data_IF_217680054795
#
_entry.id   IF_217680054795
#
_cell.length_a   1.000
_cell.length_b   1.000
_cell.length_c   1.000
_cell.angle_alpha   90.00
_cell.angle_beta   90.00
_cell.angle_gamma   90.00
#
_symmetry.space_group_name_H-M   'P 1'
#
loop_
_entity.id
_entity.type
_entity.pdbx_description
1 polymer ?
#
# COMPACT_ATOMS: atom_id res chain seq x y z
N UNK A 1 3.91 -17.55 22.80
CA UNK A 1 3.50 -17.76 24.30
C UNK A 1 2.21 -18.47 24.04
N UNK A 2 0.94 -18.45 24.61
CA UNK A 2 -0.26 -19.22 23.94
C UNK A 2 -1.33 -17.67 24.02
N UNK A 3 -2.02 -17.39 23.26
CA UNK A 3 -3.35 -17.13 23.05
C UNK A 3 -4.17 -16.83 24.10
N UNK A 4 -4.79 -16.43 24.86
CA UNK A 4 -5.45 -16.26 26.09
C UNK A 4 -6.79 -15.77 25.83
N UNK A 5 -7.92 -16.59 26.69
CA UNK A 5 -9.39 -16.09 26.55
C UNK A 5 -9.42 -15.14 27.78
N UNK A 6 -9.46 -13.69 27.16
CA UNK A 6 -9.99 -12.58 27.63
C UNK A 6 -10.97 -13.21 29.08
N UNK A 7 -11.16 -12.14 30.17
CA UNK A 7 -12.41 -12.32 31.05
C UNK A 7 -13.18 -11.45 30.70
N UNK A 8 -14.84 -10.95 30.72
CA UNK A 8 -15.23 -10.25 30.59
C UNK A 8 -16.79 -10.21 32.12
N UNK A 9 -17.18 -9.43 31.95
CA UNK A 9 -18.47 -9.46 33.01
C UNK A 9 -19.59 -9.71 32.53
N UNK A 10 -20.63 -10.75 33.62
CA UNK A 10 -21.69 -11.01 32.65
C UNK A 10 -22.52 -11.26 33.89
N UNK A 11 -23.50 -10.83 34.61
CA UNK A 11 -24.75 -11.41 35.29
C UNK A 11 -24.18 -11.45 36.48
N UNK A 12 -22.99 -11.06 37.43
CA UNK A 12 -22.85 -11.93 38.62
C UNK A 12 -21.25 -12.37 38.49
N UNK A 13 -21.15 -13.07 37.38
CA UNK A 13 -19.80 -13.89 37.32
C UNK A 13 -18.61 -13.51 35.60
N UNK A 14 -17.91 -13.54 36.53
CA UNK A 14 -16.47 -13.74 35.26
C UNK A 14 -16.19 -14.75 33.80
N UNK A 15 -16.53 -14.43 32.86
CA UNK A 15 -16.73 -15.39 31.71
C UNK A 15 -15.76 -15.47 30.67
N UNK A 16 -15.34 -16.27 30.05
CA UNK A 16 -13.78 -16.21 29.01
C UNK A 16 -14.81 -15.68 27.85
N UNK A 17 -13.95 -14.52 27.15
CA UNK A 17 -14.74 -14.00 25.68
C UNK A 17 -14.59 -14.81 24.58
N UNK A 18 -15.52 -15.00 23.72
CA UNK A 18 -15.22 -16.51 22.82
C UNK A 18 -14.27 -15.71 21.55
N UNK A 19 -14.07 -15.99 20.77
CA UNK A 19 -13.23 -15.81 19.45
C UNK A 19 -13.94 -14.31 18.73
N UNK A 20 -15.22 -14.86 18.45
CA UNK A 20 -16.03 -13.47 18.15
C UNK A 20 -16.07 -12.06 18.95
N UNK A 21 -16.23 -12.23 20.44
CA UNK A 21 -15.69 -11.38 21.17
C UNK A 21 -14.56 -10.55 20.98
N UNK A 22 -13.99 -11.08 21.17
CA UNK A 22 -11.81 -11.17 20.82
C UNK A 22 -11.78 -10.19 19.60
N UNK A 23 -12.48 -10.76 18.26
CA UNK A 23 -12.58 -9.82 17.07
C UNK A 23 -13.13 -8.61 17.30
N UNK A 24 -13.84 -8.35 18.23
CA UNK A 24 -14.22 -6.81 18.10
C UNK A 24 -13.66 -6.12 18.87
N UNK A 25 -12.51 -6.59 19.80
CA UNK A 25 -11.61 -5.71 20.31
C UNK A 25 -10.96 -5.14 19.51
N UNK A 26 -10.39 -6.65 18.86
CA UNK A 26 -8.73 -6.20 17.41
C UNK A 26 -9.81 -5.26 16.76
N UNK A 27 -10.94 -5.05 15.79
CA UNK A 27 -12.01 -4.14 15.63
C UNK A 27 -11.67 -2.69 16.41
N UNK A 28 -11.84 -2.80 17.18
CA UNK A 28 -12.08 -1.37 18.21
C UNK A 28 -9.96 -0.82 18.10
N UNK A 29 -9.25 -1.63 18.70
CA UNK A 29 -8.07 -1.49 18.54
C UNK A 29 -7.72 -0.73 16.78
N UNK A 30 -8.33 -1.84 16.01
CA UNK A 30 -7.94 -0.78 14.45
C UNK A 30 -8.30 0.43 14.20
N UNK A 31 -9.76 0.62 14.75
CA UNK A 31 -9.87 1.58 14.71
C UNK A 31 -9.23 2.81 15.51
N UNK A 32 -8.82 3.03 16.37
CA UNK A 32 -7.92 3.26 17.25
C UNK A 32 -6.42 3.71 16.20
N UNK A 33 -6.05 2.54 16.09
CA UNK A 33 -4.92 2.68 14.58
C UNK A 33 -5.64 3.65 13.27
N UNK A 34 -6.50 3.39 12.83
CA UNK A 34 -7.17 4.39 11.90
C UNK A 34 -7.39 5.83 12.12
N UNK A 35 -7.55 6.35 13.17
CA UNK A 35 -7.74 7.30 13.28
C UNK A 35 -6.38 8.16 13.72
N UNK A 36 -5.11 7.39 14.27
CA UNK A 36 -3.88 7.62 14.02
C UNK A 36 -2.88 6.91 13.62
N UNK A 37 -2.56 6.26 12.72
CA UNK A 37 -2.02 5.64 11.85
C UNK A 37 -0.57 5.81 11.90
N UNK A 38 0.39 5.05 12.18
CA UNK A 38 1.73 4.84 12.48
C UNK A 38 2.91 4.33 11.52
N UNK A 39 2.20 3.85 10.35
CA UNK A 39 2.85 3.04 9.39
C UNK A 39 2.25 3.92 8.40
N UNK A 40 2.70 5.01 7.60
CA UNK A 40 2.19 6.17 7.11
C UNK A 40 2.60 5.63 5.64
N UNK A 41 1.96 5.89 4.43
CA UNK A 41 2.18 6.01 3.19
C UNK A 41 1.86 7.50 2.91
N UNK A 42 3.25 8.25 2.61
CA UNK A 42 3.09 9.72 1.61
C UNK A 42 3.02 9.54 -0.03
N UNK A 43 2.77 10.63 -0.50
CA UNK A 43 3.18 11.16 -2.01
C UNK A 43 4.28 11.89 -1.86
N UNK A 44 5.16 11.56 -2.34
CA UNK A 44 6.42 12.40 -3.04
C UNK A 44 6.73 12.88 -4.35
N UNK A 45 7.43 13.75 -4.86
CA UNK A 45 7.76 13.94 -5.79
C UNK A 45 8.72 13.53 -7.00
N UNK A 46 9.70 12.47 -6.04
CA UNK A 46 11.09 12.25 -6.52
C UNK A 46 11.16 11.12 -5.37
N UNK A 47 12.25 10.02 -5.27
CA UNK A 47 12.55 9.71 -4.15
C UNK A 47 11.96 9.08 -2.85
N UNK A 48 11.08 8.77 -3.01
CA UNK A 48 10.45 7.70 -1.58
C UNK A 48 10.99 6.67 -0.74
N UNK A 49 11.14 7.31 0.15
CA UNK A 49 11.44 6.03 1.34
C UNK A 49 10.72 4.56 1.26
N UNK A 50 11.41 3.42 1.82
CA UNK A 50 11.24 2.34 1.98
C UNK A 50 9.92 1.48 1.20
N UNK A 51 9.92 2.38 0.13
CA UNK A 51 9.02 1.65 -0.87
C UNK A 51 9.31 1.38 -2.85
N UNK A 52 9.87 0.23 -3.13
CA UNK A 52 10.27 0.38 -4.53
C UNK A 52 9.83 1.61 -5.63
N UNK A 53 10.68 1.88 -6.51
CA UNK A 53 10.39 2.82 -7.27
C UNK A 53 9.84 1.60 -8.46
N UNK A 54 8.66 2.12 -9.87
CA UNK A 54 8.20 1.28 -10.39
C UNK A 54 8.35 1.87 -11.43
N UNK A 55 8.63 1.27 -12.39
CA UNK A 55 9.10 1.54 -14.29
C UNK A 55 7.70 1.77 -14.82
N UNK A 56 7.56 2.95 -15.90
CA UNK A 56 6.71 2.94 -16.98
C UNK A 56 7.95 3.05 -18.60
N UNK A 57 7.08 2.11 -19.14
CA UNK A 57 7.94 2.03 -20.25
C UNK A 57 7.03 2.33 -22.05
N UNK A 58 7.86 3.28 -22.34
CA UNK A 58 7.05 3.43 -23.71
C UNK A 58 8.02 3.06 -25.09
N UNK A 59 7.45 3.43 -26.09
CA UNK A 59 8.35 3.33 -27.76
C UNK A 59 8.56 4.89 -28.33
N UNK A 60 10.00 4.65 -27.88
CA UNK A 60 10.01 6.33 -29.16
C UNK A 60 10.84 5.86 -30.71
N UNK A 61 10.98 6.74 -31.21
CA UNK A 61 11.34 6.96 -32.63
C UNK A 61 12.43 6.26 -32.72
N UNK A 62 12.95 5.66 -33.68
CA UNK A 62 14.09 5.49 -33.51
C UNK A 62 15.06 6.50 -34.95
N UNK A 63 16.59 6.64 -34.85
CA UNK A 63 17.11 7.54 -35.03
C UNK A 63 16.95 8.03 -36.98
N UNK A 64 16.83 9.00 -37.46
CA UNK A 64 16.90 9.36 -38.36
C UNK A 64 18.27 8.95 -39.14
N UNK A 65 17.87 8.23 -40.36
CA UNK A 65 19.32 8.23 -41.13
C UNK A 65 18.87 9.16 -42.49
N UNK A 66 19.80 9.84 -42.76
CA UNK A 66 19.98 10.85 -44.08
C UNK A 66 20.83 10.36 -44.94
N UNK A 67 20.34 10.90 -46.33
CA UNK A 67 21.67 10.45 -47.69
C UNK A 67 21.10 11.79 -48.68
N UNK A 68 22.01 11.82 -49.79
CA UNK A 68 21.75 12.70 -50.37
C UNK A 68 21.35 12.39 -51.81
N UNK A 69 20.91 10.89 -52.02
CA UNK A 69 21.26 10.37 -53.41
C UNK A 69 19.93 9.17 -53.47
N UNK A 70 19.25 8.52 -52.34
CA UNK A 70 17.83 7.88 -52.11
C UNK A 70 17.75 7.84 -50.50
N UNK A 71 16.51 7.18 -50.15
CA UNK A 71 15.93 6.67 -48.82
C UNK A 71 16.93 5.55 -48.21
N UNK A 72 17.65 5.91 -47.02
CA UNK A 72 17.98 4.64 -46.25
C UNK A 72 17.17 3.13 -46.41
N UNK A 73 17.17 2.07 -46.73
CA UNK A 73 16.14 0.92 -46.22
C UNK A 73 16.02 0.85 -45.43
N UNK A 74 14.79 0.13 -44.74
CA UNK A 74 14.07 -0.19 -43.62
C UNK A 74 15.04 -1.22 -42.81
N UNK A 75 15.60 -1.91 -43.47
CA UNK A 75 16.43 -3.20 -42.74
C UNK A 75 18.05 -2.55 -42.56
N UNK A 76 18.21 -1.64 -41.87
CA UNK A 76 19.20 -0.64 -42.56
C UNK A 76 19.07 0.82 -41.32
N UNK A 77 17.92 1.19 -41.45
CA UNK A 77 16.97 2.51 -40.03
C UNK A 77 17.41 1.78 -38.49
N UNK A 78 17.45 2.75 -37.81
CA UNK A 78 17.48 2.43 -36.33
C UNK A 78 16.36 1.84 -36.12
N UNK A 79 15.83 0.61 -35.23
CA UNK A 79 14.52 0.42 -34.60
C UNK A 79 13.85 1.46 -33.85
N UNK A 80 12.28 1.61 -33.45
CA UNK A 80 11.89 2.51 -31.99
C UNK A 80 12.46 1.58 -30.81
N UNK A 81 13.26 2.89 -30.14
CA UNK A 81 13.56 2.43 -28.84
C UNK A 81 12.57 2.25 -27.47
N UNK A 82 13.17 1.94 -26.11
CA UNK A 82 12.23 1.84 -25.34
C UNK A 82 12.94 3.05 -24.18
N UNK A 83 11.69 3.82 -24.49
CA UNK A 83 11.90 5.49 -22.68
C UNK A 83 11.47 4.38 -21.88
N UNK A 84 12.21 4.45 -20.50
CA UNK A 84 12.29 3.97 -19.51
C UNK A 84 11.67 5.12 -18.41
N UNK A 85 10.45 5.51 -17.90
CA UNK A 85 10.66 6.78 -17.02
C UNK A 85 10.08 5.66 -15.23
N UNK A 86 11.06 6.14 -14.34
CA UNK A 86 10.64 5.92 -13.10
C UNK A 86 10.12 6.57 -12.15
N UNK A 87 9.44 5.69 -11.38
CA UNK A 87 8.37 6.64 -10.67
C UNK A 87 8.56 5.91 -9.42
N UNK A 88 9.40 7.04 -8.17
CA UNK A 88 10.12 6.95 -7.01
C UNK A 88 9.17 7.94 -6.21
N UNK A 89 8.02 7.65 -6.01
CA UNK A 89 6.35 8.82 -5.75
C UNK A 89 5.81 8.08 -4.02
N UNK A 90 6.54 6.91 -3.83
CA UNK A 90 5.41 6.58 -2.01
C UNK A 90 6.55 6.59 -1.43
N UNK A 91 6.07 7.10 -0.26
CA UNK A 91 7.32 7.37 0.68
C UNK A 91 6.57 6.46 2.12
N UNK A 92 6.79 5.91 2.45
CA UNK A 92 6.96 4.96 3.92
C UNK A 92 7.58 5.52 4.99
N UNK A 93 6.96 6.21 5.90
CA UNK A 93 7.41 7.16 7.38
C UNK A 93 7.00 6.19 8.55
N UNK A 94 7.23 5.78 9.39
CA UNK A 94 7.25 5.10 10.76
C UNK A 94 7.01 6.45 11.87
N UNK A 95 5.84 6.66 12.80
CA UNK A 95 6.10 7.32 13.63
C UNK A 95 6.78 6.83 14.73
N UNK A 96 7.90 7.85 15.01
CA UNK A 96 8.82 7.56 16.20
C UNK A 96 8.53 6.95 17.57
N UNK A 97 8.42 5.76 18.18
CA UNK A 97 8.94 5.35 19.58
C UNK A 97 8.02 6.32 20.26
N UNK A 98 8.56 7.87 20.69
CA UNK A 98 8.54 9.11 21.73
C UNK A 98 6.93 9.51 21.34
N UNK A 99 6.42 9.21 20.05
CA UNK A 99 4.99 9.84 19.57
C UNK A 99 3.63 8.92 19.61
N UNK A 100 4.32 7.75 20.45
CA UNK A 100 3.42 6.50 20.46
C UNK A 100 3.07 6.58 22.09
N UNK A 101 1.74 7.00 22.55
CA UNK A 101 1.74 6.39 24.10
C UNK A 101 1.51 5.28 24.85
N UNK A 102 2.36 4.17 23.83
CA UNK A 102 2.09 3.08 24.69
C UNK A 102 2.54 2.84 26.21
N UNK A 103 1.68 2.29 26.87
CA UNK A 103 2.00 2.20 28.53
C UNK A 103 2.73 1.16 28.99
N UNK A 104 3.36 1.84 29.62
CA UNK A 104 4.64 0.31 30.80
C UNK A 104 3.85 -0.56 31.15
N UNK A 105 4.06 -1.80 31.07
CA UNK A 105 3.59 -3.16 31.32
C UNK A 105 4.11 -2.63 33.04
N UNK A 106 2.91 -2.64 34.04
CA UNK A 106 3.12 -2.72 35.53
C UNK A 106 2.57 -3.87 36.26
N UNK A 107 2.33 -5.11 35.30
CA UNK A 107 1.64 -6.52 35.75
C UNK A 107 0.55 -6.18 35.83
N UNK A 108 -0.74 -5.00 35.80
CA UNK A 108 -2.18 -4.92 35.65
C UNK A 108 -2.61 -4.46 34.56
N UNK A 109 -1.65 -3.51 33.85
CA UNK A 109 -1.97 -2.92 32.66
C UNK A 109 -2.78 -3.35 31.63
N UNK A 110 -3.19 -4.69 31.20
CA UNK A 110 -3.64 -5.61 30.46
C UNK A 110 -4.58 -6.50 31.15
N UNK A 111 -5.85 -7.01 29.98
CA UNK A 111 -6.46 -7.31 30.19
C UNK A 111 -6.10 -8.81 30.99
N UNK A 112 -7.18 -9.24 31.87
CA UNK A 112 -7.17 -10.62 32.54
C UNK A 112 -7.43 -11.69 32.24
N UNK A 113 -7.22 -13.14 32.46
CA UNK A 113 -7.64 -14.30 32.09
C UNK A 113 -7.82 -15.51 33.44
N UNK A 114 -8.06 -16.39 32.96
CA UNK A 114 -8.09 -17.39 34.26
C UNK A 114 -6.70 -18.08 33.87
N UNK A 115 -6.22 -18.38 34.67
CA UNK A 115 -4.82 -19.31 35.38
C UNK A 115 -5.19 -20.36 34.92
N UNK A 116 -4.65 -21.97 34.68
CA UNK A 116 -4.50 -23.20 34.47
C UNK A 116 -5.54 -23.66 35.33
N UNK A 117 -4.95 -22.71 36.94
CA UNK A 117 -5.41 -23.31 37.95
C UNK A 117 -7.00 -22.86 38.67
N UNK A 118 -7.48 -21.86 37.38
CA UNK A 118 -8.64 -20.70 37.65
C UNK A 118 -8.21 -19.97 38.69
N UNK A 119 -7.32 -19.32 38.67
CA UNK A 119 -7.08 -17.82 39.29
C UNK A 119 -7.27 -16.97 38.48
N UNK A 120 -7.05 -15.43 38.80
CA UNK A 120 -7.08 -14.28 37.62
C UNK A 120 -5.42 -14.20 37.72
N UNK A 121 -5.13 -13.51 36.15
CA UNK A 121 -3.54 -13.63 36.06
C UNK A 121 -4.36 -12.26 35.17
N UNK A 122 -3.71 -11.05 35.12
CA UNK A 122 -3.42 -9.98 34.18
C UNK A 122 -2.45 -10.78 33.01
N UNK A 123 -2.63 -10.44 31.81
CA UNK A 123 -1.93 -10.79 30.53
C UNK A 123 -0.79 -9.85 30.89
N UNK A 124 1.10 -10.89 30.67
CA UNK A 124 1.85 -10.05 30.01
C UNK A 124 1.75 -9.32 29.10
N UNK A 125 3.18 -8.35 28.31
CA UNK A 125 2.92 -7.74 27.46
C UNK A 125 2.84 -8.92 26.06
N UNK A 126 3.89 -10.08 26.44
CA UNK A 126 3.80 -11.54 25.47
C UNK A 126 2.66 -12.31 25.59
N UNK A 127 1.65 -12.09 26.49
CA UNK A 127 0.54 -12.39 25.92
C UNK A 127 -0.53 -11.77 25.57
N UNK A 128 -0.41 -10.39 25.70
CA UNK A 128 -1.33 -9.41 24.77
C UNK A 128 -1.00 -9.39 23.22
N UNK A 129 0.35 -9.60 23.42
CA UNK A 129 1.13 -9.61 21.73
C UNK A 129 0.07 -10.60 20.85
N UNK A 130 0.56 -11.96 21.68
CA UNK A 130 -0.45 -13.00 20.99
C UNK A 130 -1.41 -13.33 20.98
N UNK A 131 -2.48 -12.55 21.71
CA UNK A 131 -3.84 -12.36 21.98
C UNK A 131 -5.04 -11.74 21.15
N UNK A 132 -3.87 -10.41 21.55
CA UNK A 132 -4.38 -9.59 20.93
C UNK A 132 -4.12 -8.43 19.50
N UNK A 133 -2.51 -8.10 19.68
CA UNK A 133 -1.74 -7.21 18.87
C UNK A 133 -1.64 -7.99 17.17
N UNK A 134 -1.15 -9.39 17.41
CA UNK A 134 -0.58 -10.19 16.09
C UNK A 134 -2.19 -10.60 15.44
N UNK A 135 -3.27 -10.76 15.93
CA UNK A 135 -4.21 -11.13 15.57
C UNK A 135 -4.46 -9.82 14.92
N UNK A 136 -4.64 -8.73 15.44
CA UNK A 136 -5.38 -7.53 14.96
C UNK A 136 -4.20 -7.08 13.70
N UNK A 137 -3.01 -7.52 13.98
CA UNK A 137 -1.86 -7.25 12.41
C UNK A 137 -2.35 -7.72 11.17
N UNK A 138 -2.91 -9.00 11.59
CA UNK A 138 -3.57 -10.10 10.58
C UNK A 138 -5.00 -9.56 10.01
N UNK A 139 -5.68 -8.96 10.76
CA UNK A 139 -7.06 -8.55 10.07
C UNK A 139 -6.81 -7.46 9.48
N UNK A 140 -5.55 -6.41 10.26
CA UNK A 140 -5.28 -5.10 8.94
C UNK A 140 -4.55 -5.20 7.82
N UNK A 141 -3.96 -6.29 7.37
CA UNK A 141 -3.01 -6.91 6.20
C UNK A 141 -4.03 -7.60 5.26
N UNK A 142 -4.93 -8.02 5.60
CA UNK A 142 -5.90 -9.10 4.71
C UNK A 142 -6.14 -8.68 3.28
N UNK A 143 -5.61 -9.40 2.48
CA UNK A 143 -5.76 -8.68 0.74
C UNK A 143 -7.34 -8.14 0.66
N UNK A 144 -8.35 -8.83 1.27
CA UNK A 144 -10.20 -8.00 1.18
C UNK A 144 -10.30 -6.41 2.17
N UNK A 145 -10.47 -5.60 1.37
CA UNK A 145 -10.20 -4.47 2.30
C UNK A 145 -11.93 -4.29 3.32
N UNK A 146 -11.71 -3.85 4.32
CA UNK A 146 -13.14 -3.42 5.09
C UNK A 146 -12.79 -2.39 6.43
N UNK A 147 -13.57 -2.24 7.22
CA UNK A 147 -13.32 -1.36 8.41
C UNK A 147 -12.15 -2.36 9.20
N UNK A 148 -11.74 -3.71 9.23
CA UNK A 148 -10.98 -4.43 9.67
C UNK A 148 -9.18 -3.65 9.29
N UNK A 149 -9.52 -3.15 7.89
CA UNK A 149 -8.16 -3.11 7.53
C UNK A 149 -7.47 -0.75 7.42
N UNK A 150 -8.70 -0.22 8.32
CA UNK A 150 -8.46 1.01 8.48
C UNK A 150 -7.06 1.54 9.10
N UNK A 151 -6.85 2.94 8.20
CA UNK A 151 -5.10 3.45 8.51
C UNK A 151 -4.71 3.05 7.40
N UNK A 152 -5.03 1.55 6.83
CA UNK A 152 -4.16 1.33 5.66
C UNK A 152 -4.12 1.61 4.48
N UNK A 153 -3.88 1.48 2.87
CA UNK A 153 -3.64 2.05 2.45
C UNK A 153 -3.74 0.98 0.86
N UNK A 154 -4.44 1.62 0.05
CA UNK A 154 -5.29 1.38 -1.58
C UNK A 154 -4.57 2.18 -2.37
N UNK A 155 -4.52 1.49 -3.64
CA UNK A 155 -4.46 2.25 -5.26
C UNK A 155 -5.77 2.05 -5.60
N UNK A 156 -5.98 2.87 -6.51
CA UNK A 156 -6.91 3.07 -7.32
C UNK A 156 -6.54 3.67 -8.23
N UNK A 157 -7.66 4.14 -9.87
CA UNK A 157 -7.47 4.59 -11.13
C UNK A 157 -8.30 5.62 -10.88
N UNK A 158 -8.69 6.37 -10.16
CA UNK A 158 -9.52 7.50 -9.16
C UNK A 158 -8.45 8.94 -8.54
N UNK A 159 -8.85 9.62 -9.21
CA UNK A 159 -8.40 10.70 -8.02
C UNK A 159 -9.02 11.25 -7.07
N UNK A 160 -10.53 10.54 -6.96
CA UNK A 160 -10.96 11.10 -5.85
C UNK A 160 -11.41 9.59 -5.17
N UNK A 161 -11.56 10.06 -3.80
CA UNK A 161 -11.66 8.82 -3.25
C UNK A 161 -13.44 8.55 -3.16
N UNK A 162 -13.21 7.26 -3.03
CA UNK A 162 -14.28 5.87 -3.02
C UNK A 162 -14.81 6.08 -1.37
N UNK A 163 -16.20 6.06 -0.86
CA UNK A 163 -16.94 5.89 0.55
C UNK A 163 -15.76 5.58 1.16
N UNK A 164 -15.55 5.99 2.94
CA UNK A 164 -14.54 5.17 3.58
C UNK A 164 -13.10 5.51 3.06
N UNK A 165 -12.46 6.22 2.26
CA UNK A 165 -11.40 6.17 1.73
C UNK A 165 -11.50 7.86 1.79
N UNK A 166 -9.94 8.32 2.31
CA UNK A 166 -9.61 9.64 2.01
C UNK A 166 -8.18 9.48 0.98
N UNK A 167 -8.23 10.42 -0.08
CA UNK A 167 -7.15 10.80 -1.10
C UNK A 167 -6.40 10.66 -0.37
N UNK A 168 -4.97 10.25 -0.32
CA UNK A 168 -3.76 10.99 0.39
C UNK A 168 -2.91 12.07 -0.58
N UNK A 169 -3.64 12.16 -1.85
CA UNK A 169 -2.88 12.92 -2.81
C UNK A 169 -3.42 13.15 -4.08
N UNK A 170 -4.29 14.18 -5.11
CA UNK A 170 -4.12 14.32 -6.36
C UNK A 170 -3.06 13.89 -7.68
N UNK A 171 -2.14 14.23 -6.67
CA UNK A 171 -0.97 13.25 -7.55
C UNK A 171 -0.81 12.10 -8.34
N UNK A 172 -0.80 11.87 -8.41
CA UNK A 172 -0.89 9.87 -9.46
C UNK A 172 0.71 9.39 -9.15
N UNK A 173 0.90 8.70 -8.15
CA UNK A 173 1.89 7.12 -7.95
C UNK A 173 2.70 6.87 -9.12
N UNK A 174 1.66 6.56 -9.93
CA UNK A 174 2.00 5.92 -11.25
C UNK A 174 0.96 6.31 -12.39
N UNK A 175 1.84 6.46 -13.66
CA UNK A 175 0.86 6.63 -14.94
C UNK A 175 1.52 5.57 -16.06
N UNK A 176 0.75 4.57 -16.23
CA UNK A 176 1.28 3.80 -17.48
C UNK A 176 0.64 5.10 -19.16
N UNK A 177 1.74 5.69 -19.51
CA UNK A 177 1.87 5.56 -20.71
C UNK A 177 2.42 5.07 -22.09
N UNK A 178 1.62 5.19 -22.90
CA UNK A 178 1.79 4.71 -24.47
C UNK A 178 2.94 5.91 -25.45
N UNK A 179 3.32 5.15 -26.71
CA UNK A 179 3.81 6.29 -27.81
C UNK A 179 2.34 6.58 -28.27
N UNK A 180 2.31 8.05 -28.46
CA UNK A 180 0.93 9.03 -29.37
C UNK A 180 1.74 8.44 -30.73
N UNK A 181 0.82 7.28 -31.52
CA UNK A 181 1.29 7.17 -32.72
C UNK A 181 0.89 8.02 -33.73
N UNK A 182 0.09 8.72 -33.44
CA UNK A 182 -0.90 10.20 -34.15
C UNK A 182 0.13 11.26 -34.42
N UNK A 183 0.87 11.52 -33.67
CA UNK A 183 1.79 12.46 -33.36
C UNK A 183 2.95 12.68 -33.92
N UNK A 184 3.64 10.92 -34.82
CA UNK A 184 4.34 10.87 -35.57
C UNK A 184 3.86 10.76 -37.15
N UNK A 185 4.35 11.72 -37.98
CA UNK A 185 4.25 12.04 -39.27
C UNK A 185 5.47 12.10 -40.48
N UNK A 186 5.15 11.35 -41.66
CA UNK A 186 6.58 11.21 -42.14
C UNK A 186 6.92 13.12 -42.28
N UNK A 187 5.83 13.82 -42.55
CA UNK A 187 6.08 15.26 -42.62
C UNK A 187 7.26 15.90 -41.95
N UNK A 188 6.92 15.34 -40.48
CA UNK A 188 7.73 15.18 -39.00
C UNK A 188 9.03 14.65 -39.55
N UNK A 189 9.71 14.36 -39.99
CA UNK A 189 10.84 13.86 -39.84
C UNK A 189 12.12 15.03 -40.31
N UNK A 190 13.38 14.69 -39.34
CA UNK A 190 13.31 14.27 -38.14
C UNK A 190 12.74 14.56 -37.24
N UNK A 191 11.93 13.02 -36.38
CA UNK A 191 11.60 13.07 -35.62
C UNK A 191 12.38 12.39 -33.91
N UNK A 192 12.40 13.01 -32.60
CA UNK A 192 13.31 13.69 -31.54
C UNK A 192 13.02 13.09 -30.44
N UNK A 193 11.49 13.49 -30.63
CA UNK A 193 10.34 13.67 -29.21
C UNK A 193 9.87 12.51 -28.93
N UNK A 194 9.54 11.61 -27.26
CA UNK A 194 9.20 10.93 -26.91
C UNK A 194 7.52 10.68 -26.75
N UNK A 195 6.57 11.85 -27.60
CA UNK A 195 5.42 11.88 -28.09
C UNK A 195 4.77 10.80 -27.10
N UNK A 196 4.58 10.54 -25.58
CA UNK A 196 3.98 10.11 -25.39
C UNK A 196 1.84 10.42 -24.44
N UNK A 197 1.38 9.51 -24.49
CA UNK A 197 -0.07 9.71 -24.31
C UNK A 197 -0.67 9.04 -22.41
N UNK A 198 -0.93 9.13 -21.72
CA UNK A 198 -1.54 8.96 -20.94
C UNK A 198 -2.35 7.86 -21.08
N UNK A 199 -2.24 6.73 -20.54
CA UNK A 199 -3.31 5.96 -20.44
C UNK A 199 -4.04 5.52 -19.55
N UNK A 200 -3.36 5.24 -18.52
CA UNK A 200 -4.24 5.03 -16.86
C UNK A 200 -3.53 6.09 -15.75
N UNK A 201 -3.86 6.46 -14.85
CA UNK A 201 -3.27 6.83 -13.77
C UNK A 201 -3.82 6.47 -12.34
N UNK A 202 -2.65 6.04 -11.54
CA UNK A 202 -2.95 5.28 -10.61
C UNK A 202 -2.66 6.23 -9.11
N UNK A 203 -3.46 6.54 -8.04
CA UNK A 203 -3.31 7.19 -7.36
C UNK A 203 -3.73 6.26 -5.84
N UNK A 204 -3.52 6.67 -4.61
CA UNK A 204 -3.10 6.44 -3.09
C UNK A 204 -4.21 6.82 -2.91
N UNK A 205 -4.56 6.28 -1.72
CA UNK A 205 -5.76 6.20 -0.93
C UNK A 205 -5.68 5.75 0.41
N UNK A 206 -6.14 6.03 1.29
CA UNK A 206 -6.31 5.82 2.80
C UNK A 206 -7.88 5.29 3.01
N UNK A 207 -7.57 3.99 4.15
CA UNK A 207 -9.36 3.80 4.46
C UNK A 207 -9.30 4.43 5.63
N UNK A 208 -10.13 4.82 6.02
CA UNK A 208 -10.94 5.65 7.11
C UNK A 208 -11.26 4.87 8.05
N UNK A 209 -11.38 5.41 9.32
CA UNK A 209 -11.75 4.43 10.66
C UNK A 209 -13.18 4.88 10.71
N UNK A 210 -13.81 3.51 10.75
CA UNK A 210 -15.16 3.18 11.24
C UNK A 210 -15.06 2.38 12.71
N UNK A 211 -15.70 3.45 13.51
CA UNK A 211 -16.02 2.94 14.99
C UNK A 211 -16.73 1.66 15.13
N UNK A 212 -16.35 0.59 15.51
CA UNK A 212 -16.61 -0.27 16.33
C UNK A 212 -16.79 -0.39 17.98
N UNK A 213 -18.09 -0.41 18.27
CA UNK A 213 -18.27 -0.78 20.06
C UNK A 213 -18.53 -2.41 20.17
N UNK A 214 -17.22 -2.80 21.12
CA UNK A 214 -17.23 -4.03 20.97
C UNK A 214 -18.65 -4.33 21.86
N UNK A 215 -19.60 -6.17 21.88
CA UNK A 215 -20.59 -6.38 22.58
C UNK A 215 -19.87 -6.29 24.08
N UNK A 216 -19.09 -6.84 24.60
CA UNK A 216 -18.19 -6.60 25.81
C UNK A 216 -16.78 -6.43 25.56
N UNK A 217 -16.42 -5.75 26.69
CA UNK A 217 -14.97 -5.33 27.12
C UNK A 217 -14.04 -6.54 27.89
N UNK A 218 -13.48 -6.99 27.95
CA UNK A 218 -12.23 -7.31 28.79
C UNK A 218 -11.97 -6.52 30.40
N UNK A 219 -12.12 -7.24 31.15
CA UNK A 219 -11.94 -6.89 32.31
C UNK A 219 -10.13 -6.53 32.60
N UNK A 220 -9.87 -5.79 33.69
CA UNK A 220 -8.53 -5.13 34.05
C UNK A 220 -8.59 -5.00 35.81
N UNK A 221 -7.19 -5.15 35.80
CA UNK A 221 -7.38 -4.93 37.43
C UNK A 221 -6.69 -3.26 37.77
N UNK A 222 -7.49 -2.61 38.90
CA UNK A 222 -7.07 -1.26 38.88
C UNK A 222 -6.20 -1.09 39.85
N UNK A 223 -5.98 0.18 39.86
CA UNK A 223 -4.96 0.62 40.92
C UNK A 223 -5.62 0.50 42.31
N UNK A 224 -6.69 -0.22 42.86
CA UNK A 224 -6.92 -0.24 44.08
C UNK A 224 -6.94 -2.20 44.56
N UNK A 225 -6.71 -2.54 42.94
CA UNK A 225 -6.59 -4.37 42.94
C UNK A 225 -7.90 -4.67 42.85
N UNK A 226 -9.20 -3.72 42.35
CA UNK A 226 -10.25 -4.47 41.93
C UNK A 226 -10.11 -4.79 40.44
N UNK A 227 -11.59 -5.27 40.03
CA UNK A 227 -11.45 -5.72 39.08
C UNK A 227 -12.69 -4.96 38.06
N UNK A 228 -12.21 -4.28 36.94
CA UNK A 228 -12.86 -3.15 36.20
C UNK A 228 -13.31 -3.65 34.70
N UNK A 229 -14.10 -3.53 34.31
CA UNK A 229 -14.16 -3.28 32.87
C UNK A 229 -13.33 -2.13 31.88
N UNK A 230 -13.06 -2.69 31.15
CA UNK A 230 -12.33 -1.81 30.13
C UNK A 230 -13.03 -0.53 29.43
N UNK A 231 -13.38 0.53 29.42
CA UNK A 231 -14.14 1.43 28.41
C UNK A 231 -13.42 1.58 27.32
N UNK A 232 -14.32 1.59 25.92
CA UNK A 232 -13.97 1.94 25.06
C UNK A 232 -12.78 3.06 24.47
N UNK A 233 -12.99 4.14 25.00
CA UNK A 233 -11.73 4.51 25.28
C UNK A 233 -10.18 4.20 25.98
N UNK A 234 -10.79 3.47 27.10
CA UNK A 234 -9.13 2.63 27.48
C UNK A 234 -9.00 1.84 26.88
N UNK A 235 -9.68 1.00 25.89
CA UNK A 235 -9.46 0.10 24.97
C UNK A 235 -8.42 0.71 23.75
N UNK A 236 -8.87 2.32 23.67
CA UNK A 236 -8.20 2.90 22.37
C UNK A 236 -6.72 3.17 22.99
N UNK A 237 -6.77 3.79 24.05
CA UNK A 237 -5.53 4.55 24.70
C UNK A 237 -4.14 3.13 25.28
N UNK A 238 -4.98 2.07 25.73
CA UNK A 238 -4.24 1.41 26.06
C UNK A 238 -3.69 0.28 24.61
N UNK A 239 -5.11 -0.69 24.36
CA UNK A 239 -4.48 -1.51 23.44
C UNK A 239 -4.43 -1.09 21.86
N UNK A 240 -4.84 0.07 21.46
CA UNK A 240 -4.55 0.52 20.42
C UNK A 240 -3.20 1.38 20.20
N UNK A 241 -3.11 2.26 21.33
CA UNK A 241 -1.55 2.57 21.19
C UNK A 241 -0.16 1.47 21.35
N UNK A 242 -0.45 0.10 21.92
CA UNK A 242 -0.18 -1.28 21.31
C UNK A 242 0.06 -1.40 20.06
N UNK A 243 -1.19 -1.59 19.59
CA UNK A 243 -1.52 -1.83 18.26
C UNK A 243 -0.38 -0.70 17.18
N UNK A 244 -0.79 0.22 17.65
CA UNK A 244 0.25 1.56 16.75
C UNK A 244 1.47 0.94 17.05
N UNK A 245 2.43 1.04 18.19
CA UNK A 245 3.70 0.50 18.32
C UNK A 245 4.17 -0.73 17.56
N UNK A 246 2.90 -1.93 17.80
CA UNK A 246 3.68 -3.04 17.03
C UNK A 246 3.72 -2.63 15.84
N UNK A 247 2.60 -1.86 14.82
CA UNK A 247 2.93 -1.80 13.73
C UNK A 247 3.56 -0.78 13.18
N UNK A 248 4.83 -0.07 13.91
CA UNK A 248 5.47 0.36 13.24
C UNK A 248 7.09 -0.25 13.91
N UNK A 249 7.13 -0.66 15.07
CA UNK A 249 8.37 -0.82 16.13
C UNK A 249 8.69 -2.50 16.21
N UNK A 250 7.55 -2.95 16.04
CA UNK A 250 7.45 -4.92 16.20
C UNK A 250 8.90 -5.55 15.61
N UNK A 251 9.83 -6.19 16.14
CA UNK A 251 11.13 -6.86 15.82
C UNK A 251 10.29 -8.22 16.36
N UNK A 252 9.24 -8.47 16.13
CA UNK A 252 9.13 -9.84 16.42
C UNK A 252 7.81 -10.75 15.21
N UNK A 253 8.26 -9.67 13.82
CA UNK A 253 7.65 -9.59 12.35
C UNK A 253 6.39 -9.73 12.22
N UNK A 254 5.84 -8.78 13.29
CA UNK A 254 4.70 -7.80 13.25
C UNK A 254 4.40 -6.57 12.79
N UNK A 255 5.48 -6.10 12.32
CA UNK A 255 5.78 -4.34 11.49
C UNK A 255 4.51 -4.23 10.54
N UNK A 256 4.49 -3.84 10.25
CA UNK A 256 3.76 -3.35 8.64
C UNK A 256 4.63 -2.67 7.79
N UNK A 257 4.62 -3.60 6.82
CA UNK A 257 4.79 -2.92 5.77
C UNK A 257 4.80 -2.71 4.30
N UNK A 258 5.01 -2.06 3.53
CA UNK A 258 4.82 -1.75 2.05
C UNK A 258 5.76 -1.79 0.83
N UNK A 259 5.10 -2.37 -0.43
CA UNK A 259 6.04 -1.89 -1.56
C UNK A 259 5.12 -2.00 -2.49
N UNK A 260 5.70 -1.86 -3.97
CA UNK A 260 5.45 -1.61 -5.26
C UNK A 260 5.70 -2.70 -5.74
N UNK A 261 5.01 -4.22 -5.73
CA UNK A 261 5.95 -5.33 -6.19
C UNK A 261 5.20 -6.36 -7.05
N UNK A 262 5.96 -7.10 -7.88
CA UNK A 262 4.87 -7.50 -8.85
C UNK A 262 4.42 -9.45 -7.90
N UNK A 263 4.93 -9.47 -7.01
CA UNK A 263 4.74 -10.67 -5.64
C UNK A 263 5.23 -10.06 -4.63
N UNK A 264 4.56 -11.58 -3.23
CA UNK A 264 4.64 -10.99 -2.11
C UNK A 264 3.41 -10.46 -1.48
N UNK A 265 3.21 -10.62 -0.46
CA UNK A 265 2.26 -10.17 0.59
C UNK A 265 0.90 -9.58 -0.43
N UNK A 266 0.17 -9.32 0.64
CA UNK A 266 -1.11 -8.95 0.36
C UNK A 266 -1.54 -7.80 -0.85
N UNK A 267 -2.51 -7.71 -1.66
CA UNK A 267 -2.19 -6.63 -2.83
C UNK A 267 -2.96 -5.86 -2.11
N UNK A 268 -3.11 -4.81 -2.72
CA UNK A 268 -3.97 -3.64 -1.98
C UNK A 268 -4.59 -2.72 -3.32
N UNK A 269 -6.23 -2.75 -3.56
CA UNK A 269 -6.92 -1.97 -4.51
C UNK A 269 -6.18 -2.75 -6.07
N UNK A 270 -6.28 -1.48 -6.97
CA UNK A 270 -6.36 -1.92 -8.38
C UNK A 270 -4.54 -2.10 -8.99
N UNK A 271 -4.30 -3.23 -9.98
CA UNK A 271 -3.49 -3.31 -9.85
C UNK A 271 -2.74 -2.09 -11.33
N UNK A 272 -1.36 -1.65 -10.94
CA UNK A 272 -0.82 -0.41 -11.95
C UNK A 272 -0.15 -1.23 -13.18
N UNK A 273 -0.67 -1.33 -14.33
CA UNK A 273 -0.04 -2.02 -15.33
C UNK A 273 0.88 -1.25 -16.36
N UNK A 274 1.74 -1.45 -16.60
CA UNK A 274 2.78 -1.30 -17.58
C UNK A 274 2.60 -1.55 -18.58
N UNK A 275 2.19 -0.69 -19.93
CA UNK A 275 1.32 -1.06 -21.39
C UNK A 275 2.60 -0.49 -22.13
N UNK A 276 3.14 -1.10 -23.36
CA UNK A 276 3.67 -0.96 -24.69
C UNK A 276 3.09 -1.24 -25.83
N UNK A 277 3.31 -0.49 -27.13
CA UNK A 277 3.42 -0.97 -28.12
C UNK A 277 4.34 -2.07 -28.60
N UNK A 278 4.39 -3.08 -29.38
CA UNK A 278 4.85 -4.16 -29.64
C UNK A 278 5.34 -4.16 -31.28
N UNK A 279 4.86 -3.48 -31.91
CA UNK A 279 5.64 -3.71 -33.47
C UNK A 279 7.55 -3.51 -33.63
N UNK A 280 7.84 -3.97 -34.69
CA UNK A 280 8.99 -3.15 -34.84
C UNK A 280 9.50 -2.30 -35.99
N UNK A 281 8.66 -0.99 -35.63
CA UNK A 281 8.58 0.48 -36.40
C UNK A 281 8.03 0.13 -37.83
N UNK A 282 7.27 1.50 -37.88
CA UNK A 282 6.84 1.92 -39.00
C UNK A 282 7.57 2.76 -39.98
N UNK A 283 8.16 2.24 -40.78
CA UNK A 283 9.06 2.81 -41.62
C UNK A 283 8.48 3.90 -42.60
N UNK A 284 8.98 4.92 -42.37
CA UNK A 284 8.80 6.17 -43.13
C UNK A 284 9.57 7.10 -43.84
N UNK A 285 9.76 7.75 -44.93
CA UNK A 285 10.21 8.72 -45.28
C UNK A 285 10.07 10.20 -45.90
N UNK A 286 10.63 10.94 -45.88
CA UNK A 286 10.52 12.54 -46.40
C UNK A 286 11.65 13.32 -46.83
N UNK A 287 11.49 13.44 -48.16
CA UNK A 287 12.43 14.01 -49.07
C UNK A 287 12.15 15.84 -48.88
N UNK A 288 13.38 16.52 -49.20
CA UNK A 288 13.05 17.80 -48.97
C UNK A 288 14.39 18.01 -50.04
N UNK A 289 14.01 18.31 -51.23
CA UNK A 289 14.99 18.71 -52.39
C UNK A 289 15.91 17.05 -52.46
N UNK A 290 17.20 17.42 -52.37
CA UNK A 290 18.11 15.99 -52.36
C UNK A 290 18.44 15.33 -50.58
N UNK A 291 17.97 16.08 -49.94
CA UNK A 291 18.04 15.29 -49.13
C UNK A 291 16.76 14.34 -48.53
N UNK A 292 17.09 12.83 -48.52
CA UNK A 292 16.09 11.71 -48.14
C UNK A 292 16.53 11.17 -47.03
N UNK A 293 15.12 11.44 -46.09
CA UNK A 293 15.29 10.95 -44.64
C UNK A 293 14.58 9.95 -44.65
N UNK A 294 14.73 8.90 -44.19
CA UNK A 294 14.43 7.52 -43.27
C UNK A 294 14.30 7.21 -42.27
N UNK A 295 13.26 7.22 -41.21
CA UNK A 295 13.14 6.88 -39.88
C UNK A 295 11.91 6.05 -39.59
N UNK A 296 12.05 4.86 -38.22
CA UNK A 296 11.35 4.34 -38.12
C UNK A 296 10.55 4.37 -36.89
N UNK A 297 9.07 4.58 -36.50
CA UNK A 297 8.39 4.85 -35.40
C UNK A 297 7.40 3.54 -34.78
N UNK A 298 7.35 4.18 -33.70
CA UNK A 298 6.58 3.32 -32.89
C UNK A 298 5.23 3.06 -33.37
N UNK A 299 4.90 1.53 -33.55
CA UNK A 299 3.53 1.18 -34.19
C UNK A 299 3.15 -0.53 -33.70
N UNK A 300 2.31 -1.02 -33.82
CA UNK A 300 1.94 -2.39 -33.41
C UNK A 300 1.13 -2.73 -32.51
N UNK A 301 0.96 -3.62 -31.57
CA UNK A 301 -0.52 -3.74 -30.57
C UNK A 301 -0.31 -3.37 -29.24
N UNK A 302 -0.69 -3.57 -28.29
CA UNK A 302 -0.76 -3.20 -27.10
C UNK A 302 -0.72 -4.23 -26.55
N UNK A 303 0.84 -4.52 -26.03
CA UNK A 303 1.02 -5.51 -24.76
C UNK A 303 1.33 -5.24 -23.64
N UNK A 304 0.69 -5.99 -22.14
CA UNK A 304 1.19 -5.95 -20.79
C UNK A 304 2.91 -5.81 -20.60
N UNK A 305 3.75 -5.23 -20.39
CA UNK A 305 4.89 -5.70 -20.11
C UNK A 305 4.94 -6.37 -18.55
N UNK A 306 4.65 -5.80 -17.59
CA UNK A 306 4.55 -5.43 -15.87
C UNK A 306 3.73 -5.51 -15.52
N UNK A 307 3.14 -5.83 -14.12
CA UNK A 307 2.22 -5.87 -13.32
C UNK A 307 2.66 -5.09 -12.08
N UNK A 308 2.58 -4.43 -11.65
CA UNK A 308 2.99 -4.10 -10.08
C UNK A 308 1.78 -3.75 -9.71
N UNK A 309 1.38 -3.83 -8.23
CA UNK A 309 0.69 -3.54 -6.65
C UNK A 309 1.13 -3.48 -6.09
N UNK A 310 0.33 -2.26 -5.07
CA UNK A 310 0.75 -1.80 -3.78
C UNK A 310 0.34 -3.42 -3.31
N UNK A 311 1.50 -3.56 -2.33
CA UNK A 311 1.27 -4.72 -1.31
C UNK A 311 1.55 -4.38 -0.02
N UNK A 312 1.06 -4.95 1.19
CA UNK A 312 1.10 -4.33 2.67
C UNK A 312 1.72 -6.09 3.05
N UNK A 313 2.56 -6.09 4.31
CA UNK A 313 2.82 -7.04 4.62
C UNK A 313 3.20 -6.93 6.27
N UNK A 314 3.70 -7.93 7.00
CA UNK A 314 4.15 -7.95 8.25
C UNK A 314 5.56 -8.67 8.20
N UNK A 315 6.83 -7.67 9.15
CA UNK A 315 7.99 -8.12 8.75
C UNK A 315 8.72 -7.96 9.68
#
# INVERSE_FOLDING_TARGET
MASRKLLYYDSGDLKEMTSAEMVEIQKRMIYAYGVSPTAVLTVVSSSGALVDAIDDTRKAAGATSQSTTAFVAEGTTAEPTTVTVSYDKTNLAYTATSGISNTTDTGTTFPVYYDGSGSIQACSLADLKDTLLHPAIELMISGTESSSTAGTYTVTNSSSAATDYTNVSTTAIYVDTRADTSEYTAAGIPETLDQPSTITSYYLHRRDASANTPSRFPIVINGSNDLQEMSASTVDDILGDWLRYTAAHSADGYKVTYNNATSGGNTRGTAMVDTRLDGSGYWQTLQVSDDYRSQEFPNGSVGTITTYNLRINKG
#
